data_IF_479255368398
#
_entry.id   IF_479255368398
#
_cell.length_a   1.000
_cell.length_b   1.000
_cell.length_c   1.000
_cell.angle_alpha   90.00
_cell.angle_beta   90.00
_cell.angle_gamma   90.00
#
_symmetry.space_group_name_H-M   'P 1'
#
loop_
_entity.id
_entity.type
_entity.pdbx_description
1 polymer ?
#
# COMPACT_ATOMS: atom_id res chain seq x y z
N UNK A 1 -31.94 1.14 15.39
CA UNK A 1 -31.26 0.97 13.74
C UNK A 1 -29.63 0.04 14.21
N UNK A 2 -29.13 -1.39 13.71
CA UNK A 2 -28.43 -2.31 13.94
C UNK A 2 -27.70 -1.58 13.01
N UNK A 3 -26.52 -0.91 14.23
CA UNK A 3 -25.03 -0.86 13.76
C UNK A 3 -24.68 -2.24 12.81
N UNK A 4 -24.59 -1.69 11.26
CA UNK A 4 -23.85 -2.64 10.71
C UNK A 4 -22.56 -3.11 10.77
N UNK A 5 -22.02 -3.87 11.32
CA UNK A 5 -20.91 -4.17 12.03
C UNK A 5 -20.16 -5.43 11.43
N UNK A 6 -20.31 -5.37 9.80
CA UNK A 6 -19.54 -6.03 8.84
C UNK A 6 -18.66 -5.09 8.54
N UNK A 7 -17.18 -5.63 7.92
CA UNK A 7 -16.15 -5.07 7.68
C UNK A 7 -16.54 -4.69 5.96
N UNK A 8 -16.23 -3.04 5.84
CA UNK A 8 -16.45 -2.17 5.02
C UNK A 8 -15.85 -2.83 3.57
N UNK A 9 -16.29 -2.64 2.66
CA UNK A 9 -16.14 -3.80 1.42
C UNK A 9 -15.42 -2.48 0.44
N UNK A 10 -14.01 -2.58 0.21
CA UNK A 10 -13.46 -1.90 -0.66
C UNK A 10 -12.81 -2.50 -2.30
N UNK A 11 -12.82 -1.73 -2.91
CA UNK A 11 -11.79 -2.30 -4.03
C UNK A 11 -11.02 -1.92 -4.66
N UNK A 12 -9.65 -2.51 -4.64
CA UNK A 12 -7.95 -2.56 -4.24
C UNK A 12 -8.14 -2.27 -6.20
N UNK A 13 -7.76 -0.95 -5.81
CA UNK A 13 -7.28 -0.15 -7.07
C UNK A 13 -6.22 0.16 -7.65
N UNK A 14 -6.02 -0.85 -8.07
CA UNK A 14 -4.32 -1.02 -8.97
C UNK A 14 -4.57 -0.41 -10.13
N UNK A 15 -3.53 0.48 -11.14
CA UNK A 15 -3.37 1.39 -12.11
C UNK A 15 -3.58 0.77 -13.25
N UNK A 16 -3.36 -0.69 -13.17
CA UNK A 16 -3.14 -1.37 -14.34
C UNK A 16 -3.39 -2.92 -14.15
N UNK A 17 -3.66 -3.68 -15.42
CA UNK A 17 -3.66 -5.30 -15.24
C UNK A 17 -2.35 -6.00 -15.07
N UNK A 18 -2.28 -7.09 -14.24
CA UNK A 18 -0.93 -8.03 -14.53
C UNK A 18 -0.03 -7.83 -15.27
N UNK A 19 0.81 -7.66 -15.41
CA UNK A 19 2.01 -7.92 -16.53
C UNK A 19 2.03 -6.05 -17.50
N UNK A 20 1.60 -5.56 -16.94
CA UNK A 20 1.85 -3.71 -17.30
C UNK A 20 3.25 -3.29 -16.93
N UNK A 21 3.74 -2.52 -18.29
CA UNK A 21 5.06 -2.46 -19.06
C UNK A 21 5.13 -3.70 -19.88
N UNK A 22 5.25 -5.33 -19.61
CA UNK A 22 5.32 -6.19 -20.55
C UNK A 22 4.52 -6.17 -21.90
N UNK A 23 5.29 -6.21 -23.29
CA UNK A 23 4.70 -6.36 -24.49
C UNK A 23 3.28 -6.95 -24.41
N UNK A 24 2.57 -6.18 -25.24
CA UNK A 24 1.23 -6.99 -25.12
C UNK A 24 0.23 -6.71 -23.66
N UNK A 25 0.86 -6.19 -22.47
CA UNK A 25 0.11 -5.60 -21.37
C UNK A 25 -1.02 -4.61 -22.01
N UNK A 26 -2.12 -5.04 -21.08
CA UNK A 26 -3.46 -4.07 -21.22
C UNK A 26 -3.13 -2.51 -21.08
N UNK A 27 -3.78 -1.54 -21.55
CA UNK A 27 -3.73 -0.13 -21.20
C UNK A 27 -3.56 0.45 -19.49
N UNK A 28 -3.29 0.98 -18.96
CA UNK A 28 -4.07 1.57 -17.94
C UNK A 28 -5.74 2.10 -18.02
N UNK A 29 -5.88 1.64 -16.85
CA UNK A 29 -7.36 2.15 -16.39
C UNK A 29 -7.10 3.85 -15.13
N UNK A 30 -7.34 4.67 -16.18
CA UNK A 30 -7.94 5.87 -15.25
C UNK A 30 -8.29 5.69 -13.75
N UNK A 31 -7.95 6.92 -13.07
CA UNK A 31 -8.33 6.68 -12.04
C UNK A 31 -9.62 7.11 -11.82
N UNK A 32 -9.92 8.35 -12.17
CA UNK A 32 -11.50 8.94 -12.87
C UNK A 32 -12.71 7.01 -13.30
N UNK A 33 -11.99 6.44 -13.57
CA UNK A 33 -13.06 5.68 -14.34
C UNK A 33 -13.16 4.66 -13.94
N UNK A 34 -11.58 4.32 -12.87
CA UNK A 34 -11.98 2.82 -11.72
C UNK A 34 -12.98 3.19 -10.32
N UNK A 35 -12.92 4.59 -10.29
CA UNK A 35 -13.97 5.11 -9.44
C UNK A 35 -15.25 5.11 -9.59
N UNK A 36 -15.72 5.65 -10.94
CA UNK A 36 -17.01 5.38 -11.87
C UNK A 36 -17.61 3.74 -11.49
N UNK A 37 -16.56 2.99 -12.37
CA UNK A 37 -16.66 2.17 -12.61
C UNK A 37 -16.96 1.14 -10.47
N UNK A 38 -16.45 1.70 -9.63
CA UNK A 38 -16.22 1.04 -8.34
C UNK A 38 -18.00 1.71 -7.40
N UNK A 39 -18.18 2.79 -7.73
CA UNK A 39 -19.48 3.78 -7.49
C UNK A 39 -20.37 3.41 -8.25
N UNK A 40 -20.51 2.58 -9.23
CA UNK A 40 -22.03 2.34 -9.86
C UNK A 40 -21.44 0.60 -9.39
N UNK A 41 -20.89 0.04 -8.79
CA UNK A 41 -21.11 -1.45 -8.82
C UNK A 41 -21.96 -1.71 -7.68
N UNK A 42 -22.71 -2.54 -8.33
CA UNK A 42 -23.56 -3.03 -7.27
C UNK A 42 -24.44 -4.44 -7.47
N UNK A 43 -24.13 -5.26 -6.46
CA UNK A 43 -24.66 -6.90 -6.94
C UNK A 43 -25.72 -6.70 -5.69
N UNK A 44 -27.46 -7.03 -6.16
CA UNK A 44 -28.22 -7.16 -5.24
C UNK A 44 -28.49 -6.77 -4.06
N UNK A 45 -27.86 -5.52 -4.75
CA UNK A 45 -28.07 -4.29 -3.54
C UNK A 45 -27.00 -3.63 -2.53
N UNK A 46 -25.94 -4.86 -2.76
CA UNK A 46 -24.34 -4.97 -2.16
C UNK A 46 -23.57 -3.65 -3.13
N UNK A 47 -23.07 -2.48 -2.19
CA UNK A 47 -21.97 -1.75 -3.07
C UNK A 47 -20.66 -1.40 -2.39
N UNK A 48 -19.53 -0.79 -2.87
CA UNK A 48 -18.51 -0.87 -2.06
C UNK A 48 -18.67 0.38 -1.48
N UNK A 49 -18.27 0.37 -0.04
CA UNK A 49 -18.05 1.26 0.74
C UNK A 49 -17.02 2.59 0.35
N UNK A 50 -15.81 1.75 -0.38
CA UNK A 50 -14.69 2.92 -0.48
C UNK A 50 -13.93 1.91 -1.86
N UNK A 51 -12.33 2.56 -1.47
CA UNK A 51 -11.21 2.37 -2.00
C UNK A 51 -9.78 2.13 -1.45
N UNK A 52 -9.56 0.48 -1.88
CA UNK A 52 -7.80 0.74 -1.49
C UNK A 52 -6.89 1.39 -2.53
N UNK A 53 -6.10 2.44 -2.36
CA UNK A 53 -5.06 2.89 -3.50
C UNK A 53 -3.43 2.32 -3.58
N UNK A 54 -3.02 2.56 -4.76
CA UNK A 54 -1.46 2.35 -4.78
C UNK A 54 -1.46 3.42 -4.86
N UNK A 55 -0.01 4.04 -4.04
CA UNK A 55 0.32 5.06 -4.22
C UNK A 55 1.15 5.37 -5.26
N UNK A 56 1.27 5.09 -6.51
CA UNK A 56 2.08 5.44 -7.52
C UNK A 56 0.94 5.85 -8.83
N UNK A 57 2.18 6.78 -9.42
CA UNK A 57 1.51 7.27 -11.40
C UNK A 57 0.54 5.64 -11.83
N UNK A 58 -0.03 6.41 -12.49
CA UNK A 58 -0.92 7.45 -12.71
C UNK A 58 -1.83 7.89 -11.77
N UNK A 59 -2.45 6.81 -10.92
CA UNK A 59 -3.74 7.25 -9.77
C UNK A 59 -3.09 8.03 -8.51
N UNK A 60 -2.14 8.28 -8.03
CA UNK A 60 -1.27 8.73 -6.89
C UNK A 60 -0.11 9.01 -6.81
N UNK A 61 0.17 10.07 -7.04
CA UNK A 61 2.30 9.64 -6.96
C UNK A 61 2.17 10.07 -5.94
N UNK A 62 3.43 9.48 -5.37
CA UNK A 62 4.22 9.42 -4.07
C UNK A 62 4.98 10.40 -3.40
N UNK A 63 4.94 11.18 -4.50
CA UNK A 63 5.47 12.81 -4.31
C UNK A 63 4.62 14.11 -3.95
N UNK A 64 3.03 13.23 -3.99
CA UNK A 64 1.95 14.43 -4.32
C UNK A 64 2.27 15.61 -2.76
N UNK A 65 1.89 16.22 -3.54
CA UNK A 65 2.05 18.06 -2.90
C UNK A 65 0.37 17.87 -2.37
N UNK A 66 0.44 18.46 -1.08
CA UNK A 66 -0.89 19.07 -0.30
C UNK A 66 -1.91 19.43 -1.20
N UNK A 67 -1.95 20.03 -2.30
CA UNK A 67 -3.18 20.28 -3.20
C UNK A 67 -3.54 19.14 -4.14
N UNK A 68 -2.57 18.19 -4.13
CA UNK A 68 -2.67 17.33 -5.35
C UNK A 68 -3.29 16.19 -4.24
N UNK A 69 -3.13 16.01 -3.23
CA UNK A 69 -3.70 15.54 -2.10
C UNK A 69 -5.17 15.57 -1.72
N UNK A 70 -5.23 16.85 -1.56
CA UNK A 70 -6.67 17.18 -1.23
C UNK A 70 -7.68 16.92 -2.28
N UNK A 71 -6.95 17.58 -3.71
CA UNK A 71 -8.18 17.05 -4.71
C UNK A 71 -7.95 15.83 -5.02
N UNK A 72 -7.38 14.76 -4.60
CA UNK A 72 -7.44 13.29 -4.65
C UNK A 72 -8.75 13.02 -3.23
N UNK A 73 -9.29 13.69 -2.51
CA UNK A 73 -9.75 13.30 -1.33
C UNK A 73 -11.55 13.80 -2.27
N UNK A 74 -11.27 15.29 -2.28
CA UNK A 74 -12.55 15.46 -2.94
C UNK A 74 -13.27 14.69 -3.96
N UNK A 75 -11.91 14.27 -4.84
CA UNK A 75 -12.24 13.31 -5.72
C UNK A 75 -13.33 11.85 -5.49
N UNK A 76 -12.92 11.63 -4.97
CA UNK A 76 -13.42 9.97 -3.99
C UNK A 76 -14.73 10.69 -3.28
N UNK A 77 -14.25 11.35 -2.53
CA UNK A 77 -15.91 11.83 -1.66
C UNK A 77 -17.10 12.17 -2.60
N UNK A 78 -16.48 13.09 -3.96
CA UNK A 78 -17.66 13.54 -4.76
C UNK A 78 -18.03 11.85 -4.91
N UNK A 79 -18.05 10.70 -5.12
CA UNK A 79 -18.20 8.98 -5.37
C UNK A 79 -19.36 8.63 -4.26
N UNK A 80 -19.32 9.51 -3.14
CA UNK A 80 -19.66 9.01 -1.76
C UNK A 80 -18.88 7.82 -1.68
N UNK A 81 -17.33 7.71 -1.57
CA UNK A 81 -16.63 6.37 -1.85
C UNK A 81 -15.75 6.80 -0.11
N UNK A 82 -14.90 6.52 0.32
CA UNK A 82 -14.14 6.37 0.95
C UNK A 82 -12.34 6.25 0.77
N UNK A 83 -11.50 6.07 1.32
CA UNK A 83 -10.30 5.64 0.98
C UNK A 83 -10.34 4.76 2.15
N UNK A 84 -9.60 3.77 1.74
CA UNK A 84 -9.03 2.10 3.27
C UNK A 84 -7.36 2.71 3.15
N UNK A 85 -7.41 0.73 3.00
CA UNK A 85 -5.73 0.71 3.04
C UNK A 85 -4.74 1.21 1.54
N UNK A 86 -3.83 1.55 1.75
CA UNK A 86 -2.72 2.40 1.02
C UNK A 86 -1.53 1.31 0.67
N UNK A 87 -0.97 1.12 -0.68
CA UNK A 87 0.36 0.58 -0.94
C UNK A 87 1.26 1.44 -1.05
N UNK A 88 2.21 1.16 -0.31
CA UNK A 88 3.63 2.01 0.16
C UNK A 88 4.06 1.22 -1.35
N UNK A 89 4.78 2.33 -2.48
CA UNK A 89 5.59 1.51 -3.66
C UNK A 89 7.00 1.73 -3.25
N UNK A 90 7.46 0.80 -2.27
CA UNK A 90 8.60 0.42 -1.63
C UNK A 90 9.38 0.30 -2.45
N UNK A 91 9.01 -0.73 -3.83
CA UNK A 91 10.25 -1.36 -4.54
C UNK A 91 10.62 -0.54 -5.11
N UNK A 92 10.62 0.26 -5.88
CA UNK A 92 11.19 1.49 -6.53
C UNK A 92 12.84 2.09 -6.20
N UNK A 93 12.68 2.37 -4.72
CA UNK A 93 13.91 3.33 -4.39
C UNK A 93 14.88 2.01 -3.57
N UNK A 94 13.68 0.72 -3.41
CA UNK A 94 15.11 -0.14 -2.46
C UNK A 94 14.50 -1.65 -1.89
N UNK A 95 14.98 -2.16 -1.23
CA UNK A 95 14.57 -3.09 -0.49
C UNK A 95 14.98 -3.08 0.79
N UNK A 96 13.70 -3.75 1.62
CA UNK A 96 14.49 -3.50 3.62
C UNK A 96 15.68 -4.38 3.85
N UNK A 97 16.32 -5.26 2.98
CA UNK A 97 17.36 -5.91 3.28
C UNK A 97 18.43 -5.17 2.63
N UNK A 98 18.51 -4.23 1.37
CA UNK A 98 19.34 -3.85 1.07
C UNK A 98 20.69 -2.99 1.73
N UNK A 99 21.68 -2.68 0.76
CA UNK A 99 22.49 -1.74 1.67
C UNK A 99 22.37 -0.50 2.28
N UNK A 100 23.00 0.61 3.04
CA UNK A 100 22.40 1.49 3.62
C UNK A 100 21.47 2.39 2.65
N UNK A 101 22.02 3.14 1.31
CA UNK A 101 21.51 3.31 0.61
C UNK A 101 19.88 3.07 0.31
N UNK A 102 20.13 1.72 -0.08
CA UNK A 102 18.86 0.96 -0.91
C UNK A 102 17.54 1.39 0.36
N UNK A 103 18.35 0.37 1.55
CA UNK A 103 17.05 0.36 3.01
C UNK A 103 16.77 1.97 3.10
N UNK A 104 17.51 2.72 2.74
CA UNK A 104 17.10 4.70 3.04
C UNK A 104 15.80 5.10 2.22
N UNK A 105 16.44 4.59 0.66
CA UNK A 105 15.59 4.65 -0.02
C UNK A 105 14.08 4.09 0.56
N UNK A 106 13.92 2.60 0.83
CA UNK A 106 12.92 2.13 0.97
C UNK A 106 12.21 2.58 1.87
N UNK A 107 12.97 3.48 2.98
CA UNK A 107 11.84 3.70 4.30
C UNK A 107 12.02 4.75 4.03
N UNK A 108 12.17 5.89 3.41
CA UNK A 108 11.62 7.26 2.49
C UNK A 108 10.52 7.09 1.74
N UNK A 109 10.23 5.85 0.94
CA UNK A 109 9.04 5.73 0.56
C UNK A 109 8.12 5.49 1.34
N UNK A 110 8.23 4.87 2.58
CA UNK A 110 7.28 4.69 3.56
C UNK A 110 7.06 5.78 4.73
N UNK A 111 7.72 6.45 4.42
CA UNK A 111 7.40 7.86 5.12
C UNK A 111 6.86 8.91 4.49
N UNK A 112 7.18 8.95 2.97
CA UNK A 112 6.13 9.56 1.88
C UNK A 112 5.00 8.85 2.20
N UNK A 113 4.70 7.87 2.35
CA UNK A 113 3.20 6.95 2.09
C UNK A 113 2.43 6.83 3.41
N UNK A 114 2.99 7.19 4.85
CA UNK A 114 2.49 7.76 6.26
C UNK A 114 2.28 8.97 6.08
N UNK A 115 2.82 9.37 5.44
CA UNK A 115 2.54 10.94 5.46
C UNK A 115 1.26 11.37 4.07
N UNK A 116 0.89 10.53 3.50
CA UNK A 116 -0.10 11.09 2.48
C UNK A 116 -1.56 9.80 3.40
N UNK A 117 -1.13 9.12 4.10
CA UNK A 117 -2.22 8.27 4.56
C UNK A 117 -2.67 9.22 6.19
N UNK A 118 -1.66 10.03 6.40
CA UNK A 118 -1.97 10.87 7.65
C UNK A 118 -3.16 12.11 7.26
N UNK A 119 -2.35 12.58 6.10
CA UNK A 119 -3.51 13.86 5.37
C UNK A 119 -4.57 13.53 4.90
N UNK A 120 -4.55 12.27 4.37
CA UNK A 120 -6.02 11.73 3.60
C UNK A 120 -7.33 11.53 5.31
N UNK A 121 -6.56 11.57 6.15
CA UNK A 121 -7.05 11.16 7.68
C UNK A 121 -7.80 12.63 8.00
N UNK A 122 -6.73 13.34 8.55
CA UNK A 122 -6.82 14.57 8.77
C UNK A 122 -8.30 15.62 7.96
N UNK A 123 -8.15 15.27 6.46
CA UNK A 123 -9.01 15.77 5.73
C UNK A 123 -10.36 14.81 5.53
N UNK A 124 -10.28 13.82 6.05
CA UNK A 124 -11.83 12.96 7.35
C UNK A 124 -12.25 11.92 5.83
N UNK A 125 -11.73 11.68 4.77
CA UNK A 125 -11.93 10.73 3.73
C UNK A 125 -10.98 9.29 3.98
N UNK A 126 -9.93 9.10 4.71
CA UNK A 126 -9.91 7.63 5.65
C UNK A 126 -9.91 7.81 6.92
N UNK A 127 -10.56 6.87 7.15
CA UNK A 127 -11.04 6.79 8.81
C UNK A 127 -10.29 5.43 9.61
N UNK A 128 -9.78 4.42 8.29
CA UNK A 128 -9.58 3.06 9.23
C UNK A 128 -8.56 2.76 7.54
N UNK A 129 -7.93 1.82 7.67
CA UNK A 129 -7.18 0.67 6.60
C UNK A 129 -5.47 0.98 7.26
N UNK A 130 -4.32 0.32 6.52
CA UNK A 130 -3.36 0.18 7.18
C UNK A 130 -2.61 0.93 5.74
N UNK A 131 -1.42 0.91 5.67
CA UNK A 131 -0.82 1.32 5.00
C UNK A 131 0.37 -0.25 4.72
N UNK A 132 0.34 -0.50 3.23
CA UNK A 132 0.99 -2.15 3.12
C UNK A 132 2.48 -1.64 2.52
N UNK A 133 2.99 -2.69 3.05
CA UNK A 133 4.72 -2.74 2.67
C UNK A 133 4.92 -4.20 1.92
N UNK A 134 5.85 -4.46 1.49
CA UNK A 134 6.65 -5.79 1.22
C UNK A 134 7.79 -5.66 0.71
N UNK A 135 8.49 -5.98 -0.56
CA UNK A 135 9.84 -5.89 -0.95
C UNK A 135 11.00 -5.61 -0.28
N UNK A 136 10.96 -6.92 0.71
CA UNK A 136 12.01 -7.17 1.82
C UNK A 136 13.02 -7.66 1.16
N UNK A 137 13.59 -8.18 0.25
CA UNK A 137 14.43 -8.37 -1.09
C UNK A 137 14.39 -9.40 -2.21
N UNK A 138 15.03 -9.75 -2.92
CA UNK A 138 15.35 -10.77 -3.64
C UNK A 138 15.58 -11.76 -3.55
N UNK A 139 14.33 -13.16 -3.89
CA UNK A 139 14.72 -14.21 -3.37
C UNK A 139 16.36 -15.33 -3.02
N UNK A 140 17.09 -14.63 -4.28
CA UNK A 140 18.28 -15.05 -4.85
C UNK A 140 18.82 -14.89 -3.88
N UNK A 141 18.90 -13.37 -3.23
CA UNK A 141 19.77 -12.69 -2.01
C UNK A 141 19.25 -13.00 -0.73
N UNK A 142 18.28 -12.74 -0.61
CA UNK A 142 17.80 -13.63 1.26
C UNK A 142 18.35 -15.26 1.30
N UNK A 143 18.42 -15.96 -0.11
CA UNK A 143 18.33 -17.04 0.09
C UNK A 143 19.98 -17.52 0.60
N UNK A 144 21.29 -16.60 0.59
CA UNK A 144 22.19 -16.59 0.91
C UNK A 144 22.70 -16.90 2.19
N UNK A 145 21.90 -15.85 3.24
CA UNK A 145 21.68 -16.36 4.47
C UNK A 145 20.55 -15.83 5.27
N UNK A 146 19.52 -16.74 5.37
CA UNK A 146 18.22 -16.49 5.43
C UNK A 146 18.34 -16.12 6.58
N UNK A 147 19.08 -16.67 7.90
CA UNK A 147 18.45 -16.51 9.31
C UNK A 147 19.47 -14.76 9.43
N UNK A 148 20.44 -14.28 9.17
CA UNK A 148 20.72 -13.13 8.78
C UNK A 148 20.30 -11.72 8.20
N UNK A 149 19.72 -12.15 6.74
CA UNK A 149 18.99 -11.73 6.20
C UNK A 149 17.83 -11.26 6.79
N UNK A 150 16.47 -12.69 7.07
CA UNK A 150 15.53 -12.00 7.88
C UNK A 150 15.56 -10.97 9.52
N UNK A 151 17.35 -11.56 10.01
CA UNK A 151 17.23 -10.37 11.20
C UNK A 151 17.34 -8.93 10.20
N UNK A 152 17.87 -8.77 9.49
CA UNK A 152 17.70 -6.97 8.93
C UNK A 152 16.89 -6.89 8.23
N UNK A 153 16.00 -7.75 7.64
CA UNK A 153 14.58 -7.42 7.17
C UNK A 153 13.81 -6.44 8.50
N UNK A 154 13.86 -7.90 8.93
CA UNK A 154 13.00 -7.42 10.78
C UNK A 154 13.30 -5.61 11.34
N UNK A 155 14.65 -5.75 11.31
CA UNK A 155 15.19 -4.47 11.96
C UNK A 155 14.93 -3.27 11.20
N UNK A 156 14.58 -3.21 9.80
CA UNK A 156 13.85 -2.62 8.46
C UNK A 156 12.53 -2.13 9.10
N UNK A 157 11.79 -3.32 9.13
CA UNK A 157 10.46 -3.46 9.35
C UNK A 157 10.35 -2.90 11.17
N UNK A 158 10.96 -3.21 11.57
CA UNK A 158 11.04 -1.66 13.03
C UNK A 158 11.19 -1.09 12.99
N UNK A 159 11.83 -0.57 12.41
CA UNK A 159 12.26 1.31 12.30
C UNK A 159 11.05 1.95 11.40
N UNK A 160 10.21 1.43 10.49
CA UNK A 160 9.16 1.08 9.79
C UNK A 160 7.83 1.61 10.69
N UNK A 161 8.04 0.18 11.08
CA UNK A 161 6.68 0.29 12.21
C UNK A 161 6.64 1.56 13.29
N UNK A 162 7.82 2.03 13.68
CA UNK A 162 8.21 3.43 14.72
C UNK A 162 7.60 4.48 13.91
N UNK A 163 8.05 4.83 12.68
CA UNK A 163 7.40 5.76 11.68
C UNK A 163 6.37 5.83 11.62
N UNK A 164 5.68 4.84 11.56
CA UNK A 164 3.76 4.87 11.65
C UNK A 164 3.21 5.16 12.69
N UNK A 165 3.41 4.43 13.59
CA UNK A 165 3.31 4.56 15.48
C UNK A 165 3.61 6.33 15.68
N UNK A 166 4.50 6.92 15.60
CA UNK A 166 4.82 8.20 15.69
C UNK A 166 3.55 9.09 14.83
N UNK A 167 3.59 8.88 13.45
CA UNK A 167 2.39 9.28 12.97
C UNK A 167 0.65 8.67 13.19
N UNK A 168 0.72 7.80 14.27
CA UNK A 168 -0.64 7.29 14.61
C UNK A 168 -0.86 6.77 13.37
N UNK A 169 -0.49 5.71 12.39
CA UNK A 169 -0.74 4.88 11.33
C UNK A 169 -0.36 3.39 11.67
N UNK A 170 -0.84 2.58 11.29
CA UNK A 170 -0.43 0.92 11.33
C UNK A 170 0.38 0.67 9.80
N UNK A 171 0.97 -0.15 9.77
CA UNK A 171 1.60 -1.10 8.87
C UNK A 171 1.23 -1.95 8.77
N UNK A 172 0.98 -2.92 7.56
CA UNK A 172 0.65 -4.19 7.37
C UNK A 172 1.59 -4.84 6.39
N UNK A 173 2.43 -5.87 6.48
CA UNK A 173 3.55 -6.48 5.83
C UNK A 173 2.85 -7.56 4.88
N UNK A 174 3.23 -7.75 3.67
CA UNK A 174 2.29 -8.49 2.69
C UNK A 174 2.96 -9.85 2.28
N UNK A 175 3.17 -11.05 2.40
CA UNK A 175 3.66 -11.93 1.87
C UNK A 175 3.41 -11.78 0.46
N UNK A 176 4.59 -12.39 0.00
CA UNK A 176 4.60 -12.58 -2.03
C UNK A 176 5.92 -13.31 -2.04
N UNK A 177 5.30 -14.11 -3.24
CA UNK A 177 6.36 -15.38 -3.35
C UNK A 177 7.56 -14.50 -3.95
N UNK A 178 7.55 -13.45 -4.73
CA UNK A 178 8.75 -12.73 -5.41
C UNK A 178 9.26 -12.02 -4.25
N UNK A 179 9.19 -12.29 -2.92
CA UNK A 179 10.14 -11.44 -1.97
C UNK A 179 10.89 -12.52 -1.11
N UNK A 180 11.92 -12.70 -1.13
CA UNK A 180 12.79 -13.45 0.02
C UNK A 180 12.64 -12.47 1.61
N UNK A 181 12.54 -13.90 2.00
CA UNK A 181 11.89 -13.59 3.80
C UNK A 181 10.45 -13.28 3.93
N UNK A 182 9.62 -13.31 2.88
CA UNK A 182 7.85 -12.74 3.05
C UNK A 182 7.48 -13.89 2.20
N UNK A 183 8.10 -14.95 1.54
CA UNK A 183 7.34 -15.63 -0.03
C UNK A 183 6.60 -17.24 0.90
N UNK A 184 6.52 -17.18 2.17
CA UNK A 184 5.51 -17.81 3.07
C UNK A 184 5.20 -17.66 4.24
N UNK A 185 4.02 -18.26 4.28
CA UNK A 185 3.91 -18.11 5.68
C UNK A 185 4.46 -17.92 7.25
N UNK A 186 5.43 -19.62 7.00
CA UNK A 186 6.72 -19.44 8.19
C UNK A 186 7.65 -18.20 8.16
N UNK A 187 8.12 -17.81 6.91
CA UNK A 187 8.90 -17.38 6.73
C UNK A 187 8.43 -15.29 7.28
N UNK A 188 7.02 -15.19 6.93
CA UNK A 188 6.49 -14.15 7.74
C UNK A 188 6.16 -14.08 8.84
N UNK A 189 6.07 -15.35 10.03
CA UNK A 189 6.17 -15.51 11.41
C UNK A 189 7.71 -15.25 11.65
N UNK A 190 8.70 -15.91 11.18
CA UNK A 190 9.89 -16.08 11.48
C UNK A 190 10.60 -14.34 11.46
N UNK A 191 9.62 -13.56 10.64
CA UNK A 191 9.81 -11.97 10.60
C UNK A 191 9.26 -11.30 11.14
N UNK A 192 7.95 -11.72 12.14
CA UNK A 192 7.23 -10.96 12.55
C UNK A 192 7.67 -11.67 14.41
N UNK A 193 8.69 -12.64 15.01
CA UNK A 193 9.10 -12.66 16.30
C UNK A 193 10.30 -12.07 16.46
#
# INVERSE_FOLDING_TARGET
MSDNNFPKLHNAMWPGLVGKGAPDSEPVIELDAMLDYTAKADVDGVKFDGVDLFLYSPHVDIDSDDEAIKALADKVAAKNLKIGSLVAPVWFDGTAMGDEASREGWLNAVRKSIKIASRLRELGIREHGVVRIDSAAPVGDWAKDPKANTTRIAQTFREAGKIAEDAGERLAAEGEICWGGMHSWQHMLDLLE
#
